data_IF_643497461555
#
_entry.id   IF_643497461555
#
_cell.length_a   1.000
_cell.length_b   1.000
_cell.length_c   1.000
_cell.angle_alpha   90.00
_cell.angle_beta   90.00
_cell.angle_gamma   90.00
#
_symmetry.space_group_name_H-M   'P 1'
#
loop_
_entity.id
_entity.type
_entity.pdbx_description
1 polymer ?
#
# COMPACT_ATOMS: atom_id res chain seq x y z
N UNK A 1 -44.09 69.51 -68.33
CA UNK A 1 -44.73 68.09 -68.72
C UNK A 1 -43.56 67.10 -67.83
N UNK A 2 -43.53 66.81 -66.47
CA UNK A 2 -44.53 66.46 -65.27
C UNK A 2 -43.11 66.84 -64.07
N UNK A 3 -43.86 67.42 -63.12
CA UNK A 3 -43.08 67.77 -61.97
C UNK A 3 -42.85 66.82 -61.29
N UNK A 4 -41.76 66.40 -60.64
CA UNK A 4 -41.51 65.40 -58.88
C UNK A 4 -41.93 66.05 -58.42
N UNK A 5 -43.70 65.24 -57.63
CA UNK A 5 -43.35 65.88 -56.24
C UNK A 5 -42.53 65.62 -55.33
N UNK A 6 -42.13 66.06 -54.22
CA UNK A 6 -40.94 65.24 -52.72
C UNK A 6 -41.68 64.41 -52.09
N UNK A 7 -41.19 63.56 -52.17
CA UNK A 7 -41.23 62.62 -50.84
C UNK A 7 -41.96 62.77 -49.84
N UNK A 8 -42.88 61.98 -48.90
CA UNK A 8 -43.57 62.87 -47.65
C UNK A 8 -42.34 61.86 -46.66
N UNK A 9 -41.73 62.78 -45.65
CA UNK A 9 -41.19 61.79 -44.61
C UNK A 9 -41.68 60.90 -43.91
N UNK A 10 -41.34 59.67 -43.76
CA UNK A 10 -41.63 58.57 -43.01
C UNK A 10 -41.51 58.78 -41.60
N UNK A 11 -42.58 58.06 -41.27
CA UNK A 11 -42.63 58.13 -39.72
C UNK A 11 -41.83 57.83 -39.45
N UNK A 12 -41.07 58.61 -38.25
CA UNK A 12 -39.96 57.53 -37.24
C UNK A 12 -40.50 57.23 -36.54
N UNK A 13 -40.32 55.86 -36.23
CA UNK A 13 -40.49 54.73 -35.26
C UNK A 13 -40.45 55.50 -33.56
N UNK A 14 -42.12 54.82 -33.19
CA UNK A 14 -42.00 55.58 -32.15
C UNK A 14 -40.82 55.14 -30.97
N UNK A 15 -40.40 55.73 -30.18
CA UNK A 15 -39.02 55.37 -29.41
C UNK A 15 -39.74 54.40 -27.78
N UNK A 16 -40.66 54.06 -28.07
CA UNK A 16 -41.43 53.50 -26.80
C UNK A 16 -41.90 51.89 -27.37
N UNK A 17 -42.38 52.03 -28.97
CA UNK A 17 -41.74 50.46 -29.38
C UNK A 17 -40.26 50.07 -30.07
N UNK A 18 -39.58 50.84 -30.10
CA UNK A 18 -38.19 50.59 -30.08
C UNK A 18 -37.50 50.05 -28.52
N UNK A 19 -38.02 50.79 -27.89
CA UNK A 19 -37.38 50.61 -26.20
C UNK A 19 -37.93 49.08 -26.21
N UNK A 20 -39.09 49.13 -26.39
CA UNK A 20 -40.49 47.21 -26.14
C UNK A 20 -39.69 46.45 -26.60
N UNK A 21 -39.51 46.67 -27.85
CA UNK A 21 -38.65 45.31 -29.23
C UNK A 21 -37.44 45.13 -28.38
N UNK A 22 -36.22 46.17 -27.89
CA UNK A 22 -35.22 46.35 -27.38
C UNK A 22 -34.80 45.79 -26.15
N UNK A 23 -36.03 45.96 -25.48
CA UNK A 23 -35.89 45.21 -23.58
C UNK A 23 -36.31 43.56 -24.17
N UNK A 24 -37.56 43.24 -25.00
CA UNK A 24 -37.82 41.81 -25.55
C UNK A 24 -36.65 40.87 -25.95
N UNK A 25 -36.02 42.09 -27.09
CA UNK A 25 -34.48 41.69 -27.37
C UNK A 25 -33.08 41.12 -26.46
N UNK A 26 -33.19 41.86 -25.96
CA UNK A 26 -32.44 42.00 -24.22
C UNK A 26 -32.61 40.95 -23.43
N UNK A 27 -34.01 40.92 -23.31
CA UNK A 27 -34.46 39.11 -22.77
C UNK A 27 -34.31 38.72 -23.07
N UNK A 28 -34.46 37.71 -24.35
CA UNK A 28 -34.35 36.86 -24.64
C UNK A 28 -32.82 36.51 -25.27
N UNK A 29 -31.76 37.14 -25.49
CA UNK A 29 -30.59 36.96 -25.51
C UNK A 29 -29.83 36.78 -23.89
N UNK A 30 -30.84 37.26 -22.61
CA UNK A 30 -30.37 36.70 -21.43
C UNK A 30 -30.54 35.30 -20.94
N UNK A 31 -31.05 34.58 -21.65
CA UNK A 31 -31.26 33.31 -21.97
C UNK A 31 -29.42 32.70 -21.51
N UNK A 32 -29.25 32.14 -20.40
CA UNK A 32 -27.89 31.99 -19.89
C UNK A 32 -27.42 30.88 -20.93
N UNK A 33 -26.13 31.35 -21.35
CA UNK A 33 -25.52 29.89 -21.93
C UNK A 33 -25.36 28.19 -21.40
N UNK A 34 -26.48 27.89 -22.14
CA UNK A 34 -26.49 25.96 -21.77
C UNK A 34 -25.13 25.62 -21.53
N UNK A 35 -24.65 25.21 -20.75
CA UNK A 35 -23.09 25.01 -20.33
C UNK A 35 -22.93 24.03 -21.04
N UNK A 36 -22.76 23.91 -22.20
CA UNK A 36 -22.01 22.34 -22.78
C UNK A 36 -20.54 22.37 -22.94
N UNK A 37 -20.39 22.85 -22.11
CA UNK A 37 -18.55 22.75 -21.68
C UNK A 37 -18.83 21.43 -20.69
N UNK A 38 -18.19 20.20 -20.78
CA UNK A 38 -17.84 19.27 -20.19
C UNK A 38 -16.91 19.75 -18.49
N UNK A 39 -16.89 19.94 -17.38
CA UNK A 39 -16.23 20.38 -16.56
C UNK A 39 -15.06 19.77 -16.28
N UNK A 40 -13.90 19.95 -16.79
CA UNK A 40 -12.84 19.04 -16.73
C UNK A 40 -12.02 19.45 -15.76
N UNK A 41 -12.10 20.90 -15.58
CA UNK A 41 -11.46 20.58 -13.77
C UNK A 41 -12.01 20.03 -12.67
N UNK A 42 -13.56 20.30 -12.80
CA UNK A 42 -13.92 19.30 -11.46
C UNK A 42 -13.75 17.96 -11.29
N UNK A 43 -13.26 17.16 -13.23
CA UNK A 43 -12.90 15.42 -12.78
C UNK A 43 -11.87 15.61 -12.71
N UNK A 44 -10.72 16.42 -12.98
CA UNK A 44 -9.48 16.37 -12.96
C UNK A 44 -9.03 16.31 -11.31
N UNK A 45 -9.91 17.37 -10.36
CA UNK A 45 -10.08 16.84 -8.96
C UNK A 45 -10.43 16.23 -8.62
N UNK A 46 -11.32 15.20 -9.09
CA UNK A 46 -11.80 13.69 -8.85
C UNK A 46 -10.74 12.42 -8.37
N UNK A 47 -9.88 12.80 -9.82
CA UNK A 47 -9.63 11.81 -10.79
C UNK A 47 -7.84 12.04 -9.53
N UNK A 48 -7.96 13.02 -9.36
CA UNK A 48 -6.45 13.36 -8.66
C UNK A 48 -6.92 12.98 -7.06
N UNK A 49 -7.88 13.23 -6.54
CA UNK A 49 -8.18 12.78 -5.09
C UNK A 49 -8.26 11.40 -5.43
N UNK A 50 -8.79 10.56 -5.83
CA UNK A 50 -8.82 9.02 -6.12
C UNK A 50 -6.99 8.46 -6.13
N UNK A 51 -6.96 8.63 -7.34
CA UNK A 51 -5.60 8.69 -7.74
C UNK A 51 -4.13 9.03 -6.19
N UNK A 52 -4.79 10.11 -5.18
CA UNK A 52 -3.66 10.39 -4.29
C UNK A 52 -3.80 9.54 -3.32
N UNK A 53 -5.66 9.22 -2.69
CA UNK A 53 -5.74 7.84 -2.23
C UNK A 53 -5.55 6.41 -2.49
N UNK A 54 -5.11 6.26 -3.73
CA UNK A 54 -4.86 5.03 -4.43
C UNK A 54 -3.45 5.21 -4.29
N UNK A 55 -2.56 6.03 -4.15
CA UNK A 55 -0.91 6.19 -3.84
C UNK A 55 -1.20 5.59 -2.44
N UNK A 56 -1.71 6.43 -1.57
CA UNK A 56 -1.53 6.09 -0.42
C UNK A 56 -2.16 4.98 0.93
N UNK A 57 -3.03 4.31 -0.30
CA UNK A 57 -3.13 3.12 0.09
C UNK A 57 -2.13 2.29 -0.52
N UNK A 58 -1.92 2.29 -1.66
CA UNK A 58 -0.73 1.21 -2.33
C UNK A 58 0.18 1.14 -1.17
N UNK A 59 0.98 2.50 -0.80
CA UNK A 59 2.11 2.53 0.17
C UNK A 59 1.89 1.98 1.31
N UNK A 60 0.63 1.33 2.27
CA UNK A 60 0.81 0.55 3.51
C UNK A 60 0.74 -0.78 3.24
N UNK A 61 0.22 -1.45 2.02
CA UNK A 61 0.35 -2.95 1.67
C UNK A 61 1.29 -4.03 2.29
N UNK A 62 1.45 -4.38 3.32
CA UNK A 62 2.18 -5.44 3.53
C UNK A 62 1.67 -6.65 3.58
N UNK A 63 0.41 -6.68 2.42
CA UNK A 63 -0.47 -7.64 2.43
C UNK A 63 -0.45 -8.82 1.19
N UNK A 64 0.14 -8.17 0.06
CA UNK A 64 0.67 -9.28 -1.24
C UNK A 64 2.17 -9.78 -0.76
N UNK A 65 1.93 -10.87 0.24
CA UNK A 65 3.02 -11.96 0.58
C UNK A 65 2.31 -12.65 -0.83
N UNK A 66 3.32 -13.08 -2.19
CA UNK A 66 3.00 -13.89 -2.98
C UNK A 66 2.78 -15.10 -2.15
N UNK A 67 1.79 -15.85 -2.27
CA UNK A 67 1.08 -17.62 -2.46
C UNK A 67 2.10 -18.14 -2.83
N UNK A 68 3.40 -18.27 -3.36
CA UNK A 68 3.85 -19.43 -4.23
C UNK A 68 3.94 -21.00 -3.63
N UNK A 69 4.53 -21.94 -4.82
CA UNK A 69 4.36 -23.18 -4.14
C UNK A 69 5.27 -23.64 -2.96
N UNK A 70 6.61 -22.81 -2.69
CA UNK A 70 7.45 -22.61 -1.52
C UNK A 70 7.13 -21.83 -0.41
N UNK A 71 6.00 -21.14 -0.45
CA UNK A 71 5.29 -20.45 1.19
C UNK A 71 3.54 -20.93 0.79
N UNK A 72 3.57 -21.54 2.14
CA UNK A 72 1.97 -21.76 2.13
C UNK A 72 1.86 -21.17 3.40
N UNK A 73 1.19 -20.54 3.97
CA UNK A 73 0.58 -19.96 5.02
C UNK A 73 -0.69 -20.90 6.00
N UNK A 74 -0.14 -20.79 7.61
CA UNK A 74 -0.75 -21.85 8.21
C UNK A 74 -2.20 -20.99 8.53
N UNK A 75 -3.00 -21.56 8.42
CA UNK A 75 -4.78 -21.36 8.69
C UNK A 75 -5.02 -21.16 10.30
N UNK A 76 -5.82 -19.95 10.69
CA UNK A 76 -5.90 -19.73 12.01
C UNK A 76 -7.18 -19.45 12.28
N UNK A 77 -8.15 -19.37 12.91
CA UNK A 77 -9.47 -19.21 13.16
C UNK A 77 -9.39 -17.45 13.23
N UNK A 78 -8.36 -17.31 13.85
CA UNK A 78 -8.33 -15.07 14.72
C UNK A 78 -8.78 -14.75 13.13
N UNK A 79 -9.45 -13.54 13.50
CA UNK A 79 -10.15 -12.12 12.29
C UNK A 79 -9.35 -10.75 12.58
N UNK A 80 -8.29 -10.76 13.27
CA UNK A 80 -6.88 -10.30 13.33
C UNK A 80 -6.61 -9.21 12.31
N UNK A 81 -7.01 -8.10 12.22
CA UNK A 81 -6.11 -7.57 10.70
C UNK A 81 -4.49 -7.46 11.16
N UNK A 82 -3.33 -8.07 10.14
CA UNK A 82 -2.27 -8.33 10.44
C UNK A 82 -1.30 -7.00 10.59
N UNK A 83 -0.45 -7.26 11.76
CA UNK A 83 0.48 -5.93 11.81
C UNK A 83 0.69 -5.16 10.38
N UNK A 84 0.77 -4.20 10.57
CA UNK A 84 1.38 -3.32 9.46
C UNK A 84 2.72 -2.73 9.88
N UNK A 85 3.31 -2.64 11.00
CA UNK A 85 4.43 -2.56 11.26
C UNK A 85 5.72 -3.13 11.84
N UNK A 86 6.31 -3.42 11.19
CA UNK A 86 8.03 -4.41 11.40
C UNK A 86 8.51 -4.85 10.19
N UNK A 87 9.86 -5.72 11.17
CA UNK A 87 10.12 -6.01 9.82
C UNK A 87 9.66 -7.08 9.51
N UNK A 88 9.74 -7.59 7.98
CA UNK A 88 9.51 -8.82 7.68
C UNK A 88 10.45 -10.21 7.41
N UNK A 89 10.09 -11.05 8.26
CA UNK A 89 10.77 -12.25 8.04
C UNK A 89 10.05 -13.44 7.10
N UNK A 90 10.56 -13.67 6.58
CA UNK A 90 9.88 -14.59 5.35
C UNK A 90 10.69 -16.14 5.69
N UNK A 91 10.13 -17.56 6.33
CA UNK A 91 10.32 -18.52 6.28
C UNK A 91 9.72 -19.51 5.31
N UNK A 92 10.62 -19.72 4.20
CA UNK A 92 9.65 -20.56 3.31
C UNK A 92 10.56 -22.38 3.18
N UNK A 93 9.95 -22.92 2.26
CA UNK A 93 10.36 -24.22 2.20
C UNK A 93 11.84 -24.44 2.22
N UNK A 94 12.05 -23.47 1.17
CA UNK A 94 13.63 -23.53 0.78
C UNK A 94 14.74 -22.41 1.06
N UNK A 95 13.74 -21.37 2.20
CA UNK A 95 14.50 -20.73 2.18
C UNK A 95 14.11 -19.54 3.30
N UNK A 96 15.12 -18.66 4.08
CA UNK A 96 15.14 -17.39 4.71
C UNK A 96 15.25 -16.10 4.35
N UNK A 97 14.30 -15.46 4.28
CA UNK A 97 14.11 -13.70 3.60
C UNK A 97 14.15 -12.89 4.74
N UNK A 98 14.59 -11.46 4.73
CA UNK A 98 14.13 -10.68 5.30
C UNK A 98 14.04 -9.26 4.23
N UNK A 99 12.69 -8.44 4.70
CA UNK A 99 12.54 -7.23 4.41
C UNK A 99 11.62 -7.36 2.66
N UNK A 100 12.33 -6.86 1.88
CA UNK A 100 11.72 -6.64 0.34
C UNK A 100 12.62 -7.27 -0.50
N UNK A 101 14.50 -8.14 0.14
CA UNK A 101 15.18 -8.39 -0.53
C UNK A 101 14.69 -9.71 -0.96
N UNK A 102 14.40 -9.84 -2.46
CA UNK A 102 14.61 -11.12 -2.81
C UNK A 102 15.96 -12.01 -2.63
N UNK A 103 17.07 -11.74 -2.06
CA UNK A 103 18.07 -12.69 -1.90
C UNK A 103 17.96 -13.15 -0.37
N UNK A 104 18.17 -14.61 -0.80
CA UNK A 104 18.33 -15.74 0.30
C UNK A 104 19.78 -15.70 1.12
N UNK A 105 18.86 -15.64 2.37
CA UNK A 105 19.93 -15.44 3.71
C UNK A 105 20.43 -16.24 4.32
N UNK A 106 19.86 -17.35 3.93
CA UNK A 106 19.96 -18.91 4.40
C UNK A 106 19.22 -20.10 3.06
N UNK A 107 19.90 -21.01 2.41
CA UNK A 107 19.29 -21.72 1.89
C UNK A 107 19.08 -23.05 3.02
N UNK A 108 17.41 -23.78 2.99
CA UNK A 108 17.34 -24.49 4.05
C UNK A 108 17.57 -25.88 3.51
N UNK A 109 17.81 -26.71 4.22
CA UNK A 109 17.65 -28.23 3.92
C UNK A 109 16.03 -28.80 3.65
N UNK A 110 15.91 -30.34 3.60
CA UNK A 110 15.08 -30.75 3.68
C UNK A 110 14.38 -30.34 4.98
N UNK A 111 12.95 -30.98 5.08
CA UNK A 111 12.03 -30.06 6.32
C UNK A 111 12.02 -31.42 7.61
N UNK A 112 12.58 -32.38 6.89
CA UNK A 112 13.33 -34.05 7.93
C UNK A 112 14.38 -33.82 8.27
N UNK A 113 15.34 -32.75 7.71
CA UNK A 113 16.93 -32.55 8.28
C UNK A 113 16.66 -31.24 9.37
N UNK A 114 15.76 -30.67 8.88
CA UNK A 114 15.58 -29.22 10.12
C UNK A 114 14.83 -29.27 10.96
N UNK A 115 14.21 -30.36 11.20
CA UNK A 115 13.35 -30.80 12.50
C UNK A 115 14.38 -31.61 13.38
N UNK A 116 15.60 -31.93 12.72
CA UNK A 116 16.60 -33.00 13.70
C UNK A 116 17.72 -32.28 13.90
N UNK A 117 18.04 -31.20 13.19
CA UNK A 117 19.40 -30.53 13.08
C UNK A 117 19.38 -29.29 13.38
N UNK A 118 18.36 -28.75 12.50
CA UNK A 118 17.47 -26.87 12.53
C UNK A 118 18.66 -26.88 11.42
N UNK A 119 18.82 -25.19 11.50
CA UNK A 119 19.42 -25.21 9.67
C UNK A 119 21.34 -25.47 10.63
N UNK A 120 22.02 -25.58 8.81
CA UNK A 120 23.40 -26.70 8.78
C UNK A 120 24.47 -25.30 9.91
N UNK A 121 25.27 -25.86 10.75
CA UNK A 121 26.22 -25.11 11.18
C UNK A 121 27.49 -24.04 10.81
N UNK A 122 27.06 -24.43 9.18
CA UNK A 122 27.56 -23.42 8.63
C UNK A 122 27.59 -21.84 8.98
N UNK A 123 25.84 -21.80 8.97
CA UNK A 123 24.97 -20.44 8.91
C UNK A 123 24.84 -20.21 10.64
N UNK A 124 26.12 -21.25 11.76
CA UNK A 124 25.70 -20.98 13.59
C UNK A 124 27.18 -20.48 13.74
N UNK A 125 26.71 -19.92 14.55
CA UNK A 125 28.10 -19.11 15.66
C UNK A 125 29.11 -20.46 16.48
N UNK A 126 28.21 -21.45 17.42
CA UNK A 126 29.03 -22.13 18.25
C UNK A 126 29.26 -23.50 18.14
N UNK A 127 28.20 -23.38 17.22
CA UNK A 127 28.11 -25.15 16.48
C UNK A 127 27.00 -25.56 16.06
N UNK A 128 26.76 -27.26 15.90
CA UNK A 128 25.12 -27.80 15.39
C UNK A 128 23.98 -27.00 16.42
N UNK A 129 24.02 -26.69 17.75
CA UNK A 129 23.33 -26.65 18.37
C UNK A 129 23.25 -25.15 18.51
N UNK A 130 23.55 -24.83 18.46
CA UNK A 130 23.47 -22.94 18.84
C UNK A 130 21.66 -23.00 17.95
N UNK A 131 20.97 -21.89 18.22
CA UNK A 131 20.00 -21.60 18.01
C UNK A 131 20.77 -20.24 17.39
N UNK A 132 21.66 -19.44 17.20
CA UNK A 132 21.90 -18.18 16.96
C UNK A 132 22.09 -18.66 15.09
N UNK A 133 21.52 -17.84 14.42
CA UNK A 133 21.48 -17.94 12.60
C UNK A 133 22.36 -16.61 12.85
N UNK A 134 23.86 -16.48 12.30
CA UNK A 134 24.64 -15.36 12.43
C UNK A 134 24.23 -14.86 10.97
N UNK A 135 24.25 -15.37 9.52
CA UNK A 135 23.92 -14.04 8.41
C UNK A 135 21.92 -13.84 8.85
N UNK A 136 21.65 -14.42 9.70
CA UNK A 136 19.94 -13.56 9.69
C UNK A 136 19.92 -12.05 11.31
N UNK A 137 21.20 -12.50 11.76
CA UNK A 137 21.30 -11.67 12.31
C UNK A 137 21.89 -10.01 11.53
N UNK A 138 23.14 -10.53 11.23
CA UNK A 138 23.34 -9.38 10.18
C UNK A 138 22.45 -8.84 8.87
N UNK A 139 21.86 -9.62 8.65
CA UNK A 139 20.68 -8.92 7.88
C UNK A 139 19.78 -7.89 8.78
N UNK A 140 18.96 -8.64 9.88
CA UNK A 140 18.34 -8.09 10.69
C UNK A 140 19.03 -6.84 11.93
N UNK A 141 20.38 -6.71 12.00
CA UNK A 141 21.09 -5.22 12.15
C UNK A 141 20.99 -3.89 11.10
N UNK A 142 21.26 -4.38 9.87
CA UNK A 142 20.60 -3.66 9.09
C UNK A 142 19.75 -3.49 8.54
N UNK A 143 18.63 -3.91 9.03
CA UNK A 143 17.27 -3.56 8.68
C UNK A 143 16.79 -2.59 10.06
N UNK A 144 16.91 -3.16 11.05
CA UNK A 144 16.61 -2.29 12.26
C UNK A 144 17.54 -1.31 12.26
N UNK A 145 18.42 -0.48 11.72
CA UNK A 145 19.23 0.66 11.69
C UNK A 145 18.17 1.62 10.64
N UNK A 146 17.40 1.19 9.60
CA UNK A 146 16.75 1.97 8.71
C UNK A 146 15.30 1.71 9.19
N UNK A 147 15.26 0.76 9.85
CA UNK A 147 13.52 0.94 11.01
C UNK A 147 13.62 2.09 12.07
N UNK A 148 14.49 2.07 12.87
CA UNK A 148 14.80 2.89 14.16
C UNK A 148 14.99 4.15 13.46
N UNK A 149 15.24 4.74 12.55
CA UNK A 149 14.78 6.07 11.57
C UNK A 149 13.26 6.00 11.06
N UNK A 150 12.96 5.35 10.91
CA UNK A 150 11.32 5.60 10.15
C UNK A 150 10.38 5.54 11.44
N UNK A 151 10.83 4.57 12.61
CA UNK A 151 10.15 5.14 13.67
C UNK A 151 10.04 6.25 14.58
N UNK A 152 11.30 6.90 14.25
CA UNK A 152 11.61 8.60 14.77
C UNK A 152 11.15 9.08 14.12
N UNK A 153 10.95 8.80 12.72
CA UNK A 153 10.63 9.95 11.67
C UNK A 153 8.74 9.98 11.99
N UNK A 154 8.07 8.29 12.65
CA UNK A 154 6.63 8.37 13.03
C UNK A 154 5.99 8.72 14.20
N UNK A 155 7.36 9.30 15.47
CA UNK A 155 7.28 9.48 16.48
C UNK A 155 7.16 8.13 17.47
N UNK A 156 7.00 6.80 17.19
CA UNK A 156 7.17 5.42 17.39
C UNK A 156 8.32 5.22 18.28
N UNK A 157 8.14 4.27 19.24
CA UNK A 157 9.58 4.43 20.04
C UNK A 157 10.68 3.85 19.54
N UNK A 158 11.79 4.12 19.37
CA UNK A 158 12.88 3.87 18.10
C UNK A 158 13.79 2.56 19.22
N UNK A 159 13.02 2.64 20.29
CA UNK A 159 14.10 1.72 20.98
C UNK A 159 14.11 -0.08 20.69
N UNK A 160 13.21 -0.16 20.50
CA UNK A 160 12.93 -1.78 19.94
C UNK A 160 12.49 -1.84 18.60
N UNK A 161 12.54 -2.44 17.96
CA UNK A 161 12.23 -3.11 16.36
C UNK A 161 11.02 -4.40 16.54
N UNK A 162 9.68 -4.27 16.14
CA UNK A 162 9.39 -5.48 15.73
C UNK A 162 9.38 -6.03 14.42
N UNK A 163 9.06 -7.00 14.64
CA UNK A 163 9.32 -8.19 13.94
C UNK A 163 7.75 -9.04 13.19
N UNK A 164 7.32 -9.28 11.80
CA UNK A 164 6.64 -9.84 11.51
C UNK A 164 7.09 -11.23 10.91
N UNK A 165 6.69 -12.09 11.35
CA UNK A 165 7.07 -13.89 10.78
C UNK A 165 6.21 -14.20 9.86
N UNK A 166 6.56 -14.87 9.08
CA UNK A 166 5.76 -15.04 7.42
C UNK A 166 6.41 -16.41 7.70
N UNK A 167 5.82 -17.57 8.25
CA UNK A 167 6.19 -19.03 8.02
C UNK A 167 5.55 -19.91 7.53
N UNK A 168 6.02 -20.91 6.65
CA UNK A 168 5.35 -21.92 6.03
C UNK A 168 4.48 -22.83 6.98
N UNK A 169 3.38 -23.32 6.54
CA UNK A 169 2.79 -24.04 7.41
C UNK A 169 3.73 -25.31 8.28
N UNK A 170 4.28 -26.00 7.08
CA UNK A 170 5.16 -27.42 7.33
C UNK A 170 6.59 -26.87 8.30
N UNK A 171 6.78 -25.46 8.42
CA UNK A 171 8.01 -25.28 8.97
C UNK A 171 7.89 -26.07 10.72
N UNK A 172 9.42 -26.71 10.74
CA UNK A 172 9.34 -27.56 11.95
C UNK A 172 10.16 -26.35 13.27
N UNK A 173 9.60 -26.77 14.20
CA UNK A 173 9.15 -26.35 15.52
C UNK A 173 11.20 -25.79 15.90
N UNK A 174 11.90 -26.77 16.07
CA UNK A 174 13.22 -26.31 15.84
C UNK A 174 13.72 -25.26 14.85
N UNK A 175 13.12 -25.09 13.64
CA UNK A 175 13.98 -23.44 13.13
C UNK A 175 12.89 -22.64 13.35
N UNK A 176 11.63 -22.85 13.66
CA UNK A 176 11.10 -21.71 13.88
C UNK A 176 11.88 -20.74 15.61
N UNK A 177 12.10 -21.90 16.33
CA UNK A 177 12.64 -21.43 17.75
C UNK A 177 14.14 -20.88 17.46
N UNK A 178 14.57 -20.88 16.23
CA UNK A 178 15.96 -20.59 15.78
C UNK A 178 16.17 -19.22 15.39
N UNK A 179 14.71 -18.85 14.30
CA UNK A 179 14.65 -17.49 13.77
C UNK A 179 14.49 -17.06 15.08
N UNK A 180 13.70 -17.42 16.13
CA UNK A 180 12.88 -16.31 17.06
C UNK A 180 13.98 -16.19 18.27
N UNK A 181 14.93 -16.91 18.30
CA UNK A 181 15.77 -16.32 19.16
C UNK A 181 16.54 -15.91 18.60
N UNK A 182 17.08 -15.80 17.02
CA UNK A 182 17.62 -14.97 16.31
C UNK A 182 17.14 -13.44 16.26
N UNK A 183 16.05 -13.49 16.40
CA UNK A 183 15.39 -12.06 16.25
C UNK A 183 15.18 -11.22 17.77
N UNK A 184 15.04 -11.87 19.25
CA UNK A 184 15.41 -11.57 20.22
C UNK A 184 16.67 -11.25 20.54
N UNK A 185 17.68 -11.80 19.60
CA UNK A 185 19.46 -11.54 20.14
C UNK A 185 19.23 -9.96 19.20
N UNK A 186 18.47 -9.94 18.43
CA UNK A 186 18.47 -8.41 17.34
C UNK A 186 17.72 -7.80 17.40
N UNK A 187 17.44 -7.65 18.98
CA UNK A 187 16.77 -6.42 19.49
C UNK A 187 15.19 -5.82 19.00
N UNK A 188 15.13 -7.25 18.42
CA UNK A 188 13.25 -7.28 17.81
C UNK A 188 12.28 -7.72 19.58
N UNK A 189 11.77 -6.70 20.00
CA UNK A 189 11.38 -6.98 20.81
C UNK A 189 10.03 -7.52 21.08
N UNK A 190 9.14 -7.41 20.02
CA UNK A 190 7.87 -8.24 19.68
C UNK A 190 7.97 -8.79 18.14
N UNK A 191 7.58 -9.80 18.41
CA UNK A 191 7.06 -11.32 17.12
C UNK A 191 5.43 -11.51 16.63
N UNK A 192 5.05 -10.88 15.91
CA UNK A 192 3.81 -10.96 14.91
C UNK A 192 3.95 -11.86 14.07
N UNK A 193 3.17 -13.04 14.41
CA UNK A 193 3.22 -14.49 13.53
C UNK A 193 2.13 -14.19 12.84
N UNK A 194 1.99 -13.96 10.86
CA UNK A 194 1.19 -13.71 10.54
C UNK A 194 0.59 -15.75 9.85
N UNK A 195 -0.57 -15.65 9.98
CA UNK A 195 -1.25 -16.65 9.81
C UNK A 195 -2.97 -16.40 8.46
N UNK A 196 -3.13 -17.15 7.74
CA UNK A 196 -4.12 -16.95 6.87
C UNK A 196 -5.68 -17.28 7.97
N UNK A 197 -6.61 -15.89 8.06
CA UNK A 197 -8.17 -16.38 8.27
C UNK A 197 -8.90 -17.57 7.78
N UNK A 198 -8.74 -18.58 8.38
CA UNK A 198 -9.33 -19.90 8.18
C UNK A 198 -10.86 -19.91 8.49
N UNK A 199 -11.47 -19.08 8.11
CA UNK A 199 -13.38 -19.58 8.34
C UNK A 199 -13.42 -21.00 8.29
N UNK A 200 -13.30 -21.54 9.14
CA UNK A 200 -14.17 -23.11 9.17
C UNK A 200 -15.12 -23.19 10.68
N UNK A 201 -16.25 -22.84 10.53
CA UNK A 201 -17.27 -22.89 11.34
C UNK A 201 -17.58 -24.44 11.52
N UNK A 202 -17.76 -25.42 12.50
CA UNK A 202 -18.00 -26.72 12.57
C UNK A 202 -19.47 -26.26 12.35
#
# INVERSE_FOLDING_TARGET
>A
MSAELPRAPQPRASVVRYKAALRKAIRRNRREPEIDFLNITAMLDLMTIILVFLLKSVGSSAASIPQSKDLTLPKSVMQAEPSQEGVVVIVSKTQILVGDDPTPIVVLPSREQLAQSGVDARYKRSGPNDHYIVPLANALSHARETDKAVRAAKGLDPSSSEAIVVADATTPYRLLCEVLFTLGQSEFGKHHLMVLSGGSKP
#
